data_IF_253086263676
#
_entry.id   IF_253086263676
#
_cell.length_a   1.000
_cell.length_b   1.000
_cell.length_c   1.000
_cell.angle_alpha   90.00
_cell.angle_beta   90.00
_cell.angle_gamma   90.00
#
_symmetry.space_group_name_H-M   'P 1'
#
loop_
_entity.id
_entity.type
_entity.pdbx_description
1 polymer ?
#
# COMPACT_ATOMS: atom_id res chain seq x y z
N UNK A 1 -22.41 -12.90 -3.90
CA UNK A 1 -22.13 -11.31 -3.35
C UNK A 1 -23.47 -11.65 -2.37
N UNK A 2 -23.05 -11.90 -1.29
CA UNK A 2 -24.31 -11.62 -0.09
C UNK A 2 -24.37 -10.74 0.70
N UNK A 3 -24.50 -9.61 0.70
CA UNK A 3 -24.27 -8.09 1.14
C UNK A 3 -23.52 -7.92 2.57
N UNK A 4 -22.50 -8.14 1.94
CA UNK A 4 -21.36 -8.05 3.33
C UNK A 4 -20.65 -7.02 3.44
N UNK A 5 -20.24 -5.91 2.83
CA UNK A 5 -19.49 -4.87 2.97
C UNK A 5 -20.33 -3.77 1.91
N UNK A 6 -19.91 -2.36 2.53
CA UNK A 6 -20.91 -0.82 2.23
C UNK A 6 -20.16 -0.01 1.13
N UNK A 7 -18.77 -0.32 0.95
CA UNK A 7 -17.61 0.10 0.21
C UNK A 7 -16.30 -0.27 0.21
N UNK A 8 -15.28 0.11 -0.53
CA UNK A 8 -13.85 0.09 -1.03
C UNK A 8 -12.55 0.85 -0.37
N UNK A 9 -11.78 0.55 0.38
CA UNK A 9 -10.50 1.52 0.30
C UNK A 9 -9.18 0.83 -0.17
N UNK A 10 -9.01 1.99 -1.13
CA UNK A 10 -7.24 2.01 -1.41
C UNK A 10 -6.58 2.43 -1.15
N UNK A 11 -5.40 2.53 -0.25
CA UNK A 11 -4.18 3.44 0.37
C UNK A 11 -2.87 3.49 -0.88
N UNK A 12 -3.02 2.37 -1.90
CA UNK A 12 -2.05 2.06 -2.76
C UNK A 12 -2.51 1.04 -3.88
N UNK A 13 -1.66 1.65 -5.01
CA UNK A 13 -1.92 1.11 -6.88
C UNK A 13 -1.39 -0.74 -5.80
N UNK A 14 -0.86 -0.89 -5.29
CA UNK A 14 -0.50 -2.30 -5.19
C UNK A 14 -1.74 -2.98 -4.01
N UNK A 15 -2.24 -2.43 -3.37
CA UNK A 15 -3.76 -3.26 -3.10
C UNK A 15 -5.11 -3.50 -4.67
N UNK A 16 -4.76 -2.72 -5.33
CA UNK A 16 -5.65 -2.57 -6.19
C UNK A 16 -5.13 -3.58 -7.41
N UNK A 17 -4.15 -3.84 -7.70
CA UNK A 17 -3.35 -4.81 -8.26
C UNK A 17 -3.72 -6.04 -8.02
N UNK A 18 -3.62 -6.65 -6.65
CA UNK A 18 -4.13 -7.30 -5.95
C UNK A 18 -5.58 -7.85 -6.44
N UNK A 19 -6.49 -7.12 -6.28
CA UNK A 19 -7.70 -7.17 -6.61
C UNK A 19 -8.03 -7.56 -7.85
N UNK A 20 -7.26 -6.88 -8.86
CA UNK A 20 -7.53 -7.00 -10.11
C UNK A 20 -6.61 -8.22 -10.59
N UNK A 21 -5.70 -8.99 -9.77
CA UNK A 21 -5.06 -10.33 -9.69
C UNK A 21 -6.86 -11.29 -9.19
N UNK A 22 -7.10 -10.96 -8.18
CA UNK A 22 -8.39 -12.42 -7.85
C UNK A 22 -9.54 -11.58 -8.66
N UNK A 23 -9.88 -10.86 -9.46
CA UNK A 23 -10.50 -10.65 -10.27
C UNK A 23 -10.55 -11.39 -11.19
N UNK A 24 -9.19 -11.49 -12.00
CA UNK A 24 -9.19 -12.61 -13.09
C UNK A 24 -9.35 -14.15 -12.82
N UNK A 25 -9.07 -14.14 -11.48
CA UNK A 25 -9.33 -15.81 -11.19
C UNK A 25 -10.93 -15.61 -11.63
N UNK A 26 -11.63 -15.32 -10.57
CA UNK A 26 -13.50 -15.10 -10.88
C UNK A 26 -13.91 -14.82 -11.87
N UNK A 27 -13.05 -14.06 -13.39
CA UNK A 27 -13.63 -14.69 -14.32
C UNK A 27 -14.06 -12.64 -14.42
N UNK A 28 -15.01 -12.24 -13.53
CA UNK A 28 -15.49 -10.89 -13.32
C UNK A 28 -15.85 -10.32 -12.35
N UNK A 29 -15.24 -8.62 -11.94
CA UNK A 29 -15.61 -7.89 -11.00
C UNK A 29 -17.04 -8.02 -10.17
N UNK A 30 -17.94 -8.45 -9.75
CA UNK A 30 -19.53 -8.45 -9.58
C UNK A 30 -19.78 -6.44 -10.41
N UNK A 31 -21.42 -6.79 -11.28
CA UNK A 31 -21.62 -5.44 -10.85
C UNK A 31 -22.12 -4.59 -10.05
N UNK A 32 -22.51 -5.17 -9.06
CA UNK A 32 -22.80 -4.94 -7.57
C UNK A 32 -21.52 -4.53 -6.92
N UNK A 33 -20.30 -4.41 -6.95
CA UNK A 33 -19.16 -3.94 -6.55
C UNK A 33 -18.44 -2.62 -7.38
N UNK A 34 -19.19 -2.87 -8.68
CA UNK A 34 -19.04 -1.22 -9.33
C UNK A 34 -19.68 -0.28 -9.20
N UNK A 35 -21.07 -0.54 -8.21
CA UNK A 35 -21.72 0.52 -7.66
C UNK A 35 -21.49 0.73 -6.40
N UNK A 36 -20.47 -0.01 -5.39
CA UNK A 36 -20.42 0.91 -3.96
C UNK A 36 -19.40 1.65 -3.99
N UNK A 37 -19.44 2.54 -3.30
CA UNK A 37 -18.41 3.78 -3.02
C UNK A 37 -16.84 2.95 -3.29
N UNK A 38 -16.12 3.23 -3.74
CA UNK A 38 -14.59 3.82 -3.34
C UNK A 38 -13.90 4.40 -3.49
N UNK A 39 -12.93 4.68 -2.15
CA UNK A 39 -12.04 5.83 -1.82
C UNK A 39 -10.64 5.76 -1.56
N UNK A 40 -10.08 6.06 -2.20
CA UNK A 40 -8.93 6.60 -2.70
C UNK A 40 -7.63 7.14 -2.18
N UNK A 41 -6.59 6.66 -1.48
CA UNK A 41 -5.69 8.27 -1.47
C UNK A 41 -4.50 8.27 -2.53
N UNK A 42 -4.50 9.82 -3.11
CA UNK A 42 -3.71 9.95 -4.07
C UNK A 42 -4.35 10.10 -5.56
N UNK A 43 -3.67 10.66 -6.32
CA UNK A 43 -4.41 10.67 -7.34
C UNK A 43 -3.60 9.03 -8.21
N UNK A 44 -2.33 8.77 -8.21
CA UNK A 44 -1.63 7.71 -8.91
C UNK A 44 -2.66 6.09 -7.87
N UNK A 45 -3.14 6.29 -7.25
CA UNK A 45 -3.90 5.34 -6.82
C UNK A 45 -5.20 5.22 -7.26
N UNK A 46 -5.68 6.31 -7.50
CA UNK A 46 -6.97 6.43 -8.53
C UNK A 46 -6.91 6.24 -9.92
N UNK A 47 -5.85 6.58 -10.70
CA UNK A 47 -5.20 6.12 -11.72
C UNK A 47 -5.29 5.09 -12.16
N UNK A 48 -4.85 4.23 -11.35
CA UNK A 48 -4.77 2.26 -11.55
C UNK A 48 -5.90 2.13 -10.82
N UNK A 49 -6.49 2.36 -10.18
CA UNK A 49 -8.09 1.53 -10.05
C UNK A 49 -8.60 2.18 -11.02
N UNK A 50 -8.94 2.98 -11.85
CA UNK A 50 -9.59 3.69 -12.99
C UNK A 50 -9.14 2.50 -14.31
N UNK A 51 -7.72 2.09 -14.37
CA UNK A 51 -6.91 1.60 -15.36
C UNK A 51 -7.36 0.06 -15.15
N UNK A 52 -7.38 -0.54 -14.46
CA UNK A 52 -7.21 -2.02 -14.27
C UNK A 52 -8.54 -2.40 -13.68
N UNK A 53 -9.43 -1.58 -13.32
CA UNK A 53 -10.59 -2.14 -12.34
C UNK A 53 -11.83 -1.15 -12.71
N UNK A 54 -11.71 -0.29 -13.75
CA UNK A 54 -12.63 0.49 -13.91
C UNK A 54 -13.97 0.87 -13.02
N UNK A 55 -13.38 1.55 -11.69
CA UNK A 55 -13.99 1.64 -10.83
C UNK A 55 -13.77 3.48 -10.31
N UNK A 56 -14.41 4.37 -10.02
CA UNK A 56 -14.03 5.51 -10.33
C UNK A 56 -13.27 5.83 -8.33
N UNK A 57 -12.22 6.16 -8.36
CA UNK A 57 -12.11 6.76 -7.16
C UNK A 57 -12.64 7.81 -6.19
N UNK A 58 -13.18 8.28 -5.04
CA UNK A 58 -13.37 9.19 -4.41
C UNK A 58 -12.19 9.66 -3.23
N UNK A 59 -12.39 11.30 -3.08
CA UNK A 59 -11.35 12.05 -1.99
C UNK A 59 -10.18 11.83 -2.63
N UNK A 60 -9.51 10.94 -3.45
CA UNK A 60 -8.31 11.11 -4.51
C UNK A 60 -7.57 12.71 -4.16
N UNK A 61 -7.69 13.46 -3.92
CA UNK A 61 -7.42 14.85 -3.49
C UNK A 61 -7.43 15.03 -2.44
N UNK A 62 -7.55 14.42 -1.29
CA UNK A 62 -7.34 14.45 0.31
C UNK A 62 -5.70 14.26 0.70
N UNK A 63 -4.87 14.32 -0.50
CA UNK A 63 -3.72 13.41 0.02
C UNK A 63 -3.16 12.94 0.90
N UNK A 64 -3.74 12.82 2.11
CA UNK A 64 -3.05 11.76 3.20
C UNK A 64 -4.52 11.08 3.68
N UNK A 65 -4.20 9.94 4.55
CA UNK A 65 -5.23 8.92 5.17
C UNK A 65 -5.94 9.91 5.94
N UNK A 66 -5.53 10.55 6.92
CA UNK A 66 -6.50 11.57 7.98
C UNK A 66 -7.38 11.98 7.34
N UNK A 67 -7.20 12.89 5.73
CA UNK A 67 -8.09 13.89 5.12
C UNK A 67 -9.24 12.82 4.25
N UNK A 68 -8.63 11.80 4.09
CA UNK A 68 -10.12 10.89 3.64
C UNK A 68 -10.60 9.94 4.64
N UNK A 69 -9.81 10.05 5.68
CA UNK A 69 -10.97 9.52 6.84
C UNK A 69 -11.93 10.60 7.06
N UNK A 70 -11.71 11.77 7.18
CA UNK A 70 -12.30 12.75 7.33
C UNK A 70 -13.64 13.23 6.08
N UNK A 71 -13.68 12.63 5.26
CA UNK A 71 -14.16 12.99 3.66
C UNK A 71 -15.28 11.60 3.95
N UNK A 72 -14.20 10.26 4.42
CA UNK A 72 -15.67 8.81 4.61
C UNK A 72 -16.67 9.50 5.59
N UNK A 73 -16.09 9.95 6.68
CA UNK A 73 -17.17 10.17 7.85
C UNK A 73 -18.28 11.08 7.59
N UNK A 74 -18.25 12.11 6.59
CA UNK A 74 -19.60 12.60 6.22
C UNK A 74 -20.73 11.93 6.22
N UNK A 75 -20.78 10.39 6.18
CA UNK A 75 -21.78 9.49 5.24
C UNK A 75 -22.08 8.34 6.52
N UNK A 76 -22.85 7.60 6.74
CA UNK A 76 -22.91 6.34 7.42
C UNK A 76 -22.77 5.35 6.86
N UNK A 77 -21.61 4.29 7.24
CA UNK A 77 -22.29 2.62 6.32
C UNK A 77 -23.09 1.63 7.39
N UNK A 78 -23.60 1.20 6.76
CA UNK A 78 -24.61 -0.40 7.54
C UNK A 78 -23.40 -1.56 7.81
N UNK A 79 -22.63 -1.70 6.64
CA UNK A 79 -21.96 -2.70 6.88
C UNK A 79 -20.18 -1.81 6.73
N UNK A 80 -19.05 -2.88 7.03
CA UNK A 80 -17.42 -2.65 6.84
C UNK A 80 -17.39 -2.22 5.67
N UNK A 81 -16.54 -0.87 5.83
CA UNK A 81 -15.58 -0.95 4.22
C UNK A 81 -14.66 -2.14 3.88
N UNK A 82 -14.35 -3.00 3.07
CA UNK A 82 -13.43 -3.59 2.16
C UNK A 82 -11.90 -2.75 2.31
N UNK A 83 -10.99 -2.89 2.96
CA UNK A 83 -9.50 -2.61 2.85
C UNK A 83 -8.21 -3.65 2.49
N UNK A 84 -8.10 -4.02 1.56
CA UNK A 84 -6.98 -4.73 1.12
C UNK A 84 -5.75 -3.93 0.89
N UNK A 85 -5.24 -4.39 2.04
CA UNK A 85 -3.80 -3.66 2.54
C UNK A 85 -2.55 -4.06 2.77
N UNK A 86 -1.49 -3.98 2.63
CA UNK A 86 -0.47 -4.21 2.96
C UNK A 86 -0.28 -4.56 4.35
N UNK A 87 0.63 -5.79 4.27
CA UNK A 87 1.07 -6.24 6.18
C UNK A 87 1.44 -5.27 6.99
N UNK A 88 1.70 -4.50 6.96
CA UNK A 88 2.83 -3.13 7.40
C UNK A 88 1.57 -2.82 8.63
N UNK A 89 0.99 -2.89 9.98
CA UNK A 89 0.40 -2.95 10.96
C UNK A 89 0.43 -1.11 11.15
N UNK A 90 0.58 -0.22 10.45
CA UNK A 90 0.94 1.02 10.55
C UNK A 90 -0.38 1.93 9.86
N UNK A 91 -1.10 1.42 9.30
CA UNK A 91 -2.32 2.01 8.41
C UNK A 91 -3.24 2.65 9.62
N UNK A 92 -2.45 4.08 9.51
CA UNK A 92 -3.57 4.94 10.38
C UNK A 92 -5.45 4.83 10.07
N UNK A 93 -5.66 5.05 8.67
CA UNK A 93 -6.87 4.49 7.94
C UNK A 93 -7.77 3.97 8.86
N UNK A 94 -7.59 2.60 8.90
CA UNK A 94 -8.91 1.63 9.53
C UNK A 94 -8.86 2.26 11.27
N UNK A 95 -7.39 2.73 11.85
CA UNK A 95 -7.64 2.90 13.32
C UNK A 95 -8.70 4.28 13.40
N UNK A 96 -8.73 5.09 13.24
CA UNK A 96 -8.98 6.41 12.33
C UNK A 96 -10.71 5.98 12.09
N UNK A 97 -11.33 5.34 11.06
CA UNK A 97 -12.35 5.31 10.66
C UNK A 97 -13.02 4.37 12.14
N UNK A 98 -12.61 3.14 12.45
CA UNK A 98 -13.17 2.45 13.43
C UNK A 98 -13.71 3.56 14.88
N UNK A 99 -12.44 4.99 14.67
CA UNK A 99 -12.43 5.81 15.99
C UNK A 99 -14.14 6.63 15.60
N UNK A 100 -14.83 7.01 14.45
CA UNK A 100 -15.54 7.38 14.01
C UNK A 100 -16.94 6.23 14.23
N UNK A 101 -16.85 5.72 14.38
CA UNK A 101 -17.83 4.49 14.23
C UNK A 101 -18.04 3.21 13.06
N UNK A 102 -17.40 3.79 12.09
CA UNK A 102 -17.27 3.26 10.65
C UNK A 102 -16.60 1.90 10.84
N UNK A 103 -16.92 0.65 10.23
CA UNK A 103 -16.28 -0.80 10.56
C UNK A 103 -15.86 -0.50 9.44
N UNK A 104 -14.32 -1.64 9.71
CA UNK A 104 -13.25 -1.87 8.41
C UNK A 104 -12.76 -2.93 8.24
N UNK A 105 -13.22 -3.92 7.64
CA UNK A 105 -12.92 -5.20 6.97
C UNK A 105 -11.21 -5.57 6.11
N UNK A 106 -10.54 -5.57 7.38
CA UNK A 106 -8.65 -5.48 6.50
C UNK A 106 -8.70 -7.12 5.66
N UNK A 107 -7.78 -6.87 4.90
CA UNK A 107 -7.55 -7.76 4.39
C UNK A 107 -6.12 -7.43 3.97
N UNK A 108 -4.78 -8.48 4.01
CA UNK A 108 -3.57 -8.09 3.57
C UNK A 108 -3.41 -9.28 2.23
N UNK A 109 -3.19 -8.57 1.52
CA UNK A 109 -3.14 -8.60 0.24
C UNK A 109 -1.51 -8.55 -0.52
N UNK A 110 -1.21 -7.55 -0.15
CA UNK A 110 0.62 -7.92 -0.10
C UNK A 110 1.11 -7.54 0.69
N UNK A 111 2.73 -7.90 0.63
CA UNK A 111 3.70 -7.94 1.61
C UNK A 111 4.61 -7.38 1.17
N UNK A 112 5.68 -6.09 1.90
CA UNK A 112 6.62 -5.70 1.90
C UNK A 112 8.18 -7.03 2.39
N UNK A 113 8.96 -7.02 1.13
CA UNK A 113 9.83 -8.04 1.71
C UNK A 113 11.26 -7.37 1.36
N UNK A 114 12.40 -7.83 1.60
CA UNK A 114 13.78 -7.22 1.05
C UNK A 114 13.51 -8.26 -0.10
N UNK A 115 14.83 -7.45 -1.76
CA UNK A 115 14.59 -7.42 -2.61
C UNK A 115 15.78 -9.22 -2.52
N UNK A 116 15.28 -9.99 -3.26
CA UNK A 116 16.20 -10.98 -2.97
C UNK A 116 17.75 -11.13 -3.42
N UNK A 117 18.03 -10.49 -4.05
CA UNK A 117 19.03 -10.07 -4.45
C UNK A 117 19.79 -8.41 -4.14
N UNK A 118 19.52 -8.17 -2.87
CA UNK A 118 19.47 -7.10 -2.45
C UNK A 118 21.40 -7.09 -1.63
N UNK A 119 21.69 -8.29 -0.83
CA UNK A 119 22.91 -8.44 -0.74
C UNK A 119 24.22 -8.69 -1.67
N UNK A 120 23.64 -9.48 -2.77
CA UNK A 120 24.49 -9.51 -3.85
C UNK A 120 24.73 -8.28 -4.64
N UNK A 121 23.32 -7.46 -5.09
CA UNK A 121 23.77 -6.15 -5.76
C UNK A 121 24.53 -5.16 -4.97
N UNK A 122 24.47 -5.08 -3.45
CA UNK A 122 25.49 -4.53 -2.31
C UNK A 122 27.04 -4.73 -2.54
N UNK A 123 27.52 -6.16 -2.85
CA UNK A 123 28.28 -6.04 -2.67
C UNK A 123 29.72 -6.52 -4.28
N UNK A 124 28.08 -6.71 -5.25
CA UNK A 124 28.89 -6.09 -6.44
C UNK A 124 29.20 -4.44 -6.17
N UNK A 125 28.72 -3.63 -6.26
CA UNK A 125 28.76 -2.02 -6.38
C UNK A 125 30.20 -1.94 -5.59
N UNK A 126 30.13 -2.30 -4.34
CA UNK A 126 31.42 -2.05 -3.01
C UNK A 126 32.38 -3.02 -3.91
N UNK A 127 32.60 -3.93 -4.66
CA UNK A 127 33.63 -4.67 -5.22
C UNK A 127 34.50 -4.20 -6.55
N UNK A 128 33.01 -3.26 -7.12
CA UNK A 128 33.45 -2.38 -8.45
C UNK A 128 34.00 -1.29 -8.24
N UNK A 129 33.73 -0.86 -7.34
CA UNK A 129 34.18 0.83 -6.89
C UNK A 129 35.27 0.49 -6.02
N UNK A 130 36.56 1.03 -6.66
CA UNK A 130 38.01 0.86 -5.77
C UNK A 130 37.31 1.75 -4.10
N UNK A 131 36.67 2.29 -4.26
CA UNK A 131 36.03 2.97 -2.71
C UNK A 131 34.43 2.65 -2.24
N UNK A 132 34.10 2.91 -1.46
CA UNK A 132 32.38 2.70 -0.98
C UNK A 132 31.95 3.93 -1.19
N UNK A 133 30.89 4.31 -2.00
CA UNK A 133 29.94 5.29 -2.18
C UNK A 133 29.88 6.19 -0.83
N UNK A 134 30.15 7.93 -0.89
CA UNK A 134 30.22 8.60 -0.02
C UNK A 134 28.97 8.47 0.80
N UNK A 135 27.67 8.74 -0.03
CA UNK A 135 26.13 8.62 0.31
C UNK A 135 24.94 7.54 -0.12
N UNK A 136 24.23 7.08 0.86
CA UNK A 136 23.41 6.21 0.38
C UNK A 136 21.48 7.10 0.87
N UNK A 137 21.23 6.81 -0.08
CA UNK A 137 19.63 7.65 -0.47
C UNK A 137 18.45 6.53 -0.70
N UNK A 138 18.23 6.68 0.56
CA UNK A 138 16.71 5.72 1.01
C UNK A 138 15.36 6.38 0.69
N UNK A 139 14.73 5.89 -0.23
CA UNK A 139 13.63 6.54 -0.41
C UNK A 139 12.14 5.74 0.34
N UNK A 140 12.75 5.16 1.40
CA UNK A 140 11.82 4.14 2.61
C UNK A 140 12.26 4.09 3.70
N UNK A 141 11.71 3.83 5.23
CA UNK A 141 12.04 3.15 6.57
C UNK A 141 12.36 1.97 5.56
N UNK A 142 11.89 0.99 5.03
CA UNK A 142 11.78 -0.23 4.26
C UNK A 142 13.51 -0.68 3.51
N UNK A 143 13.72 0.54 3.06
CA UNK A 143 14.95 0.48 2.50
C UNK A 143 16.17 0.31 3.27
N UNK A 144 16.13 1.62 3.87
CA UNK A 144 17.17 1.54 5.36
C UNK A 144 17.00 -0.10 6.25
N UNK A 145 15.98 -0.22 6.66
CA UNK A 145 15.65 -1.63 7.65
C UNK A 145 15.81 -3.15 6.84
N UNK A 146 15.96 -2.92 5.62
CA UNK A 146 16.59 -4.07 4.75
C UNK A 146 18.01 -3.98 4.21
N UNK A 147 18.60 -3.18 4.16
CA UNK A 147 20.21 -2.96 3.50
C UNK A 147 20.81 -2.88 4.56
N UNK A 148 20.34 -2.62 5.94
CA UNK A 148 21.43 -2.17 7.21
C UNK A 148 21.76 -3.33 7.33
N UNK A 149 21.42 -5.13 7.72
CA UNK A 149 21.84 -6.20 7.71
C UNK A 149 22.95 -6.64 6.61
N UNK A 150 22.86 -6.06 5.51
CA UNK A 150 23.41 -6.64 4.35
C UNK A 150 24.66 -5.57 4.36
N UNK A 151 24.40 -4.31 4.58
CA UNK A 151 25.74 -3.64 4.96
C UNK A 151 26.77 -3.74 5.60
N UNK A 152 25.99 -4.60 7.01
CA UNK A 152 26.81 -4.34 8.29
C UNK A 152 27.77 -6.09 8.03
N UNK A 153 26.97 -6.75 7.24
CA UNK A 153 27.52 -8.10 6.87
C UNK A 153 28.93 -8.00 5.90
N UNK A 154 28.51 -6.69 5.29
CA UNK A 154 29.60 -6.63 4.16
C UNK A 154 30.67 -5.36 4.50
N UNK A 155 30.89 -5.30 6.40
CA UNK A 155 31.90 -4.72 6.53
C UNK A 155 31.98 -3.15 6.29
N UNK A 156 30.52 -2.67 5.93
CA UNK A 156 30.45 -1.41 5.17
C UNK A 156 31.00 -0.23 6.51
N UNK A 157 31.81 0.91 6.59
CA UNK A 157 32.08 1.76 7.79
C UNK A 157 30.75 2.48 7.57
N UNK A 158 29.80 2.33 7.95
CA UNK A 158 28.76 2.71 8.09
C UNK A 158 28.99 3.74 9.53
N UNK A 159 29.55 3.89 10.46
CA UNK A 159 30.11 5.09 11.12
C UNK A 159 30.56 6.51 10.26
N UNK A 160 30.95 6.61 8.93
CA UNK A 160 31.52 7.06 8.12
C UNK A 160 30.63 7.90 7.24
N UNK A 161 29.19 7.40 7.53
CA UNK A 161 27.47 7.78 6.65
C UNK A 161 27.28 8.98 7.17
#
# INVERSE_FOLDING_TARGET
WDGTISGLVFTSPRGVHAVKLCVKTVQNLSSKWQKLPTFVVGEGTAQVLQSQLGLEGQGREAGSATNLVEFISRSSYARPLLFPCGSLKRDTLPRQLMEKGIAVHMVTVYKTRPHPQLESNLRCIINFEEAFPEYIVYFSPSGLKFSLPALEKLEVPLHHL
#
